data_IF_287645703790
#
_entry.id   IF_287645703790
#
_cell.length_a   1.000
_cell.length_b   1.000
_cell.length_c   1.000
_cell.angle_alpha   90.00
_cell.angle_beta   90.00
_cell.angle_gamma   90.00
#
_symmetry.space_group_name_H-M   'P 1'
#
loop_
_entity.id
_entity.type
_entity.pdbx_description
1 polymer ?
#
# COMPACT_ATOMS: atom_id res chain seq x y z
N UNK A 1 -13.02 22.73 -27.93
CA UNK A 1 -13.10 22.39 -26.53
C UNK A 1 -13.03 20.59 -26.20
N UNK A 2 -13.34 20.07 -26.73
CA UNK A 2 -13.62 18.38 -26.14
C UNK A 2 -12.23 17.74 -26.12
N UNK A 3 -11.16 18.10 -27.21
CA UNK A 3 -10.25 17.52 -27.07
C UNK A 3 -8.85 18.44 -25.97
N UNK A 4 -9.47 18.84 -24.91
CA UNK A 4 -8.95 19.40 -23.82
C UNK A 4 -9.42 18.98 -22.66
N UNK A 5 -10.70 18.50 -22.34
CA UNK A 5 -11.46 17.56 -21.51
C UNK A 5 -11.01 16.12 -21.61
N UNK A 6 -11.06 15.42 -22.92
CA UNK A 6 -10.20 14.04 -22.82
C UNK A 6 -8.71 14.54 -21.90
N UNK A 7 -7.86 15.51 -22.78
CA UNK A 7 -6.73 15.39 -21.85
C UNK A 7 -6.43 15.41 -20.34
N UNK A 8 -7.43 16.21 -19.97
CA UNK A 8 -7.26 16.43 -18.56
C UNK A 8 -7.71 15.33 -17.40
N UNK A 9 -8.96 14.76 -18.55
CA UNK A 9 -9.02 12.87 -17.34
C UNK A 9 -8.00 12.03 -17.68
N UNK A 10 -7.29 12.12 -19.05
CA UNK A 10 -6.35 11.53 -18.99
C UNK A 10 -5.17 11.82 -18.19
N UNK A 11 -4.73 12.93 -18.15
CA UNK A 11 -3.94 13.05 -16.77
C UNK A 11 -4.24 12.88 -15.58
N UNK A 12 -5.60 13.09 -15.08
CA UNK A 12 -5.95 11.70 -13.97
C UNK A 12 -6.05 10.91 -13.46
N UNK A 13 -5.73 9.72 -15.11
CA UNK A 13 -5.85 8.68 -14.54
C UNK A 13 -4.45 8.13 -14.47
N UNK A 14 -3.95 8.99 -15.48
CA UNK A 14 -2.20 8.66 -14.81
C UNK A 14 -1.44 8.95 -14.21
N UNK A 15 -1.99 10.30 -13.06
CA UNK A 15 -1.71 10.33 -11.62
C UNK A 15 -2.21 9.28 -10.73
N UNK A 16 -3.28 8.84 -10.87
CA UNK A 16 -3.87 7.71 -10.07
C UNK A 16 -3.08 6.09 -10.71
N UNK A 17 -2.37 6.22 -12.13
CA UNK A 17 -1.68 5.12 -12.31
C UNK A 17 -0.41 5.16 -11.42
N UNK A 18 0.00 6.15 -11.37
CA UNK A 18 1.82 6.07 -10.97
C UNK A 18 1.24 6.18 -9.45
N UNK A 19 0.43 6.57 -8.47
CA UNK A 19 -0.14 6.76 -7.28
C UNK A 19 -0.44 5.26 -6.96
N UNK A 20 -0.98 4.67 -7.69
CA UNK A 20 -1.35 3.06 -7.64
C UNK A 20 0.11 2.15 -7.62
N UNK A 21 0.81 2.25 -8.83
CA UNK A 21 2.27 1.66 -8.56
C UNK A 21 3.16 2.36 -7.22
N UNK A 22 2.95 3.68 -6.93
CA UNK A 22 3.69 3.71 -5.97
C UNK A 22 3.52 2.94 -4.48
N UNK A 23 1.95 2.95 -4.32
CA UNK A 23 1.62 2.42 -2.95
C UNK A 23 1.45 0.67 -3.18
N UNK A 24 2.12 0.23 -4.16
CA UNK A 24 2.00 -1.08 -4.53
C UNK A 24 3.88 -1.29 -3.88
N UNK A 25 4.40 -0.47 -4.52
CA UNK A 25 5.86 -0.60 -4.45
C UNK A 25 6.21 -0.76 -2.54
N UNK A 26 5.40 0.56 -2.07
CA UNK A 26 5.60 0.41 -0.50
C UNK A 26 5.42 -0.30 0.52
N UNK A 27 3.99 -0.80 0.45
CA UNK A 27 3.05 -1.65 0.94
C UNK A 27 3.59 -2.83 0.58
N UNK A 28 3.98 -3.16 -0.85
CA UNK A 28 3.74 -4.88 -0.70
C UNK A 28 5.30 -5.01 -1.14
N UNK A 29 6.55 -4.16 -1.35
CA UNK A 29 7.56 -4.81 -1.66
C UNK A 29 8.67 -3.88 -0.41
N UNK A 30 8.71 -2.50 -0.75
CA UNK A 30 9.55 -1.88 0.64
C UNK A 30 9.70 -1.92 1.86
N UNK A 31 8.15 -2.11 2.91
CA UNK A 31 8.04 -1.64 4.05
C UNK A 31 8.58 -3.66 4.29
N UNK A 32 8.01 -4.70 3.77
CA UNK A 32 8.49 -6.07 4.03
C UNK A 32 9.67 -6.50 3.51
N UNK A 33 10.31 -5.85 2.70
CA UNK A 33 11.99 -6.10 2.50
C UNK A 33 12.45 -5.27 3.87
N UNK A 34 12.29 -4.61 3.76
CA UNK A 34 13.14 -3.60 5.11
C UNK A 34 13.03 -4.74 6.39
N UNK A 35 11.69 -4.84 7.02
CA UNK A 35 11.33 -5.71 7.67
C UNK A 35 12.51 -7.43 7.59
N UNK A 36 12.39 -7.38 6.46
CA UNK A 36 13.33 -9.12 6.19
C UNK A 36 14.72 -8.90 6.70
N UNK A 37 15.21 -7.82 5.87
CA UNK A 37 16.58 -7.30 6.08
C UNK A 37 16.33 -6.76 7.48
N UNK A 38 15.78 -6.48 8.39
CA UNK A 38 16.27 -6.35 9.94
C UNK A 38 16.40 -7.56 10.59
N UNK A 39 15.18 -8.65 10.48
CA UNK A 39 15.37 -9.86 10.91
C UNK A 39 15.85 -10.98 10.51
N UNK A 40 16.70 -11.18 10.60
CA UNK A 40 17.40 -12.60 10.20
C UNK A 40 17.20 -14.02 10.06
N UNK A 41 15.70 -13.58 9.96
CA UNK A 41 14.54 -15.33 9.22
C UNK A 41 14.22 -14.50 7.63
N UNK A 42 14.18 -15.17 7.43
CA UNK A 42 13.67 -15.63 5.99
C UNK A 42 12.13 -15.51 5.87
N UNK A 43 11.34 -14.27 6.63
CA UNK A 43 9.78 -14.35 7.22
C UNK A 43 9.13 -14.28 5.84
N UNK A 44 9.97 -13.71 4.56
CA UNK A 44 9.23 -13.61 3.57
C UNK A 44 10.37 -13.87 2.30
N UNK A 45 9.76 -14.44 1.14
CA UNK A 45 10.59 -14.70 0.18
C UNK A 45 9.91 -13.44 -0.63
N UNK A 46 11.27 -12.35 -1.18
CA UNK A 46 11.00 -11.56 -1.80
C UNK A 46 10.18 -11.66 -3.10
N UNK A 47 8.32 -11.20 -3.07
CA UNK A 47 8.19 -11.45 -4.34
C UNK A 47 9.09 -11.61 -5.82
N UNK A 48 9.55 -12.48 -6.27
CA UNK A 48 9.46 -12.43 -7.59
C UNK A 48 8.62 -11.34 -8.71
N UNK A 49 9.02 -10.73 -9.23
CA UNK A 49 8.25 -9.88 -10.39
C UNK A 49 7.11 -10.86 -11.10
N UNK A 50 7.94 -11.61 -11.48
CA UNK A 50 7.06 -12.92 -12.44
C UNK A 50 5.91 -13.79 -11.72
N UNK A 51 5.54 -13.96 -10.16
CA UNK A 51 4.41 -14.62 -10.49
C UNK A 51 3.43 -13.58 -10.71
N UNK A 52 2.73 -14.59 -10.74
CA UNK A 52 1.18 -13.94 -11.69
C UNK A 52 0.29 -13.14 -10.47
N UNK A 53 0.24 -13.48 -9.02
CA UNK A 53 -0.25 -13.23 -7.68
C UNK A 53 0.55 -11.78 -7.79
N UNK A 54 1.51 -11.57 -7.43
CA UNK A 54 1.87 -10.21 -7.15
C UNK A 54 1.56 -9.27 -8.50
N UNK A 55 1.65 -9.53 -9.58
CA UNK A 55 1.23 -9.07 -10.74
C UNK A 55 -0.61 -8.66 -10.62
N UNK A 56 -1.19 -9.15 -10.23
CA UNK A 56 -2.43 -9.28 -10.25
C UNK A 56 -3.03 -7.95 -9.03
N UNK A 57 -1.96 -8.10 -7.79
CA UNK A 57 -2.02 -7.35 -6.81
C UNK A 57 -1.42 -6.14 -6.97
N UNK A 58 -0.43 -5.53 -7.97
CA UNK A 58 -0.02 -4.79 -8.40
C UNK A 58 -0.91 -3.58 -9.41
N UNK A 59 -1.70 -4.57 -10.28
CA UNK A 59 -2.78 -4.48 -11.38
C UNK A 59 -4.06 -3.94 -10.31
N UNK A 60 -4.30 -4.19 -9.34
CA UNK A 60 -5.32 -3.98 -8.36
C UNK A 60 -5.49 -2.84 -8.19
N UNK A 61 -4.14 -2.34 -7.24
CA UNK A 61 -4.31 -1.23 -6.85
C UNK A 61 -3.53 -0.02 -7.98
N UNK A 62 -3.22 -0.17 -9.33
CA UNK A 62 -3.14 0.86 -10.30
C UNK A 62 -4.71 0.84 -10.80
N UNK A 63 -5.36 -0.29 -10.76
CA UNK A 63 -6.96 -0.10 -10.90
C UNK A 63 -7.79 0.69 -10.01
N UNK A 64 -7.67 0.30 -9.01
CA UNK A 64 -8.30 1.13 -7.93
C UNK A 64 -7.88 2.98 -7.87
N UNK A 65 -6.77 3.43 -7.72
CA UNK A 65 -6.22 4.87 -7.33
C UNK A 65 -6.34 5.29 -8.78
N UNK A 66 -6.45 4.87 -10.03
CA UNK A 66 -7.09 5.14 -11.52
C UNK A 66 -8.14 5.85 -11.44
N UNK A 67 -9.33 4.67 -11.31
CA UNK A 67 -10.76 5.33 -10.97
C UNK A 67 -10.99 5.98 -9.83
N UNK A 68 -10.60 5.84 -8.84
CA UNK A 68 -10.45 7.00 -7.73
C UNK A 68 -10.20 8.49 -8.15
N UNK A 69 -8.90 8.55 -9.25
CA UNK A 69 -8.38 9.61 -9.26
C UNK A 69 -9.41 10.36 -10.42
N UNK A 70 -9.96 9.27 -11.17
CA UNK A 70 -11.04 10.00 -12.60
C UNK A 70 -11.90 10.37 -11.44
N UNK A 71 -12.39 9.82 -10.78
CA UNK A 71 -13.84 9.96 -9.96
C UNK A 71 -13.11 10.96 -8.83
N UNK A 72 -12.47 11.81 -8.63
CA UNK A 72 -11.91 12.52 -7.30
C UNK A 72 -12.91 13.39 -6.65
N UNK A 73 -13.56 14.28 -8.09
CA UNK A 73 -14.63 15.09 -7.49
C UNK A 73 -16.02 14.60 -7.58
N UNK A 74 -16.54 13.04 -6.98
CA UNK A 74 -17.46 12.52 -6.27
C UNK A 74 -17.12 11.54 -5.26
N UNK A 75 -18.39 11.70 -4.33
CA UNK A 75 -17.61 11.05 -2.89
C UNK A 75 -17.51 9.94 -3.15
N UNK A 76 -18.39 8.61 -4.02
CA UNK A 76 -17.20 7.37 -4.80
C UNK A 76 -15.71 7.25 -5.06
N UNK A 77 -15.39 8.59 -5.29
CA UNK A 77 -13.81 8.82 -5.92
C UNK A 77 -12.57 9.10 -4.45
N UNK A 78 -13.65 9.18 -3.24
CA UNK A 78 -13.12 9.52 -1.85
C UNK A 78 -12.71 8.38 -1.46
N UNK A 79 -13.77 7.74 -1.39
CA UNK A 79 -13.79 6.32 -0.56
C UNK A 79 -12.99 5.37 -1.33
N UNK A 80 -12.90 5.36 -2.61
CA UNK A 80 -11.70 4.31 -3.41
C UNK A 80 -10.75 4.61 -3.04
N UNK A 81 -10.45 5.96 -2.62
CA UNK A 81 -8.70 6.16 -2.36
C UNK A 81 -8.90 6.33 -0.98
N UNK A 82 -9.83 6.05 0.20
CA UNK A 82 -9.14 5.53 1.46
C UNK A 82 -9.53 4.41 1.33
N UNK A 83 -10.34 3.49 0.78
CA UNK A 83 -10.50 1.98 0.56
C UNK A 83 -9.12 1.52 0.31
N UNK A 84 -8.50 1.69 -1.00
CA UNK A 84 -7.31 1.50 -1.70
C UNK A 84 -6.01 2.12 -0.74
N UNK A 85 -6.01 2.95 0.21
CA UNK A 85 -4.98 3.06 1.34
C UNK A 85 -4.91 1.76 2.49
N UNK A 86 -6.29 1.75 2.55
CA UNK A 86 -6.81 0.58 3.77
C UNK A 86 -6.47 -0.62 3.25
N UNK A 87 -6.65 -0.99 2.32
CA UNK A 87 -6.15 -2.20 1.62
C UNK A 87 -5.13 -2.66 1.29
N UNK A 88 -4.08 -1.38 1.58
CA UNK A 88 -2.65 -1.51 1.21
C UNK A 88 -1.95 -1.81 2.62
N UNK A 89 -2.86 -1.38 3.53
CA UNK A 89 -2.12 -1.54 5.09
C UNK A 89 -2.46 -3.06 5.12
N UNK A 90 -4.04 -3.53 4.76
CA UNK A 90 -4.39 -4.99 4.93
C UNK A 90 -3.22 -5.62 4.25
N UNK A 91 -2.90 -5.36 3.17
CA UNK A 91 -2.05 -6.20 2.27
C UNK A 91 -0.72 -6.52 3.02
N UNK A 92 -0.16 -5.18 3.60
CA UNK A 92 1.47 -5.53 4.08
C UNK A 92 0.92 -6.28 5.61
N UNK A 93 -0.21 -6.00 6.20
CA UNK A 93 -0.71 -6.80 7.68
C UNK A 93 -0.17 -8.30 7.40
N UNK A 94 -1.00 -8.80 6.14
CA UNK A 94 -0.98 -10.32 5.40
C UNK A 94 0.54 -10.22 5.54
N UNK A 95 1.23 -9.94 5.04
CA UNK A 95 2.63 -10.13 3.91
C UNK A 95 3.44 -9.95 5.46
N UNK A 96 3.05 -9.48 6.52
CA UNK A 96 3.56 -10.10 7.84
C UNK A 96 3.44 -10.87 8.98
N UNK A 97 2.13 -11.59 8.56
CA UNK A 97 1.34 -12.28 9.36
C UNK A 97 0.96 -11.99 10.71
N UNK A 98 0.25 -10.94 10.67
CA UNK A 98 -0.17 -10.10 11.11
C UNK A 98 0.54 -9.44 12.26
N UNK A 99 1.88 -9.54 11.80
CA UNK A 99 2.96 -8.60 13.37
C UNK A 99 3.89 -10.19 13.86
N UNK A 100 3.15 -11.29 13.61
CA UNK A 100 3.59 -12.40 14.47
C UNK A 100 4.49 -13.37 13.73
N UNK A 101 6.06 -12.71 14.02
CA UNK A 101 7.50 -13.48 13.11
C UNK A 101 7.81 -14.07 14.08
N UNK A 102 8.67 -14.76 13.57
CA UNK A 102 9.37 -16.48 14.59
C UNK A 102 10.72 -16.51 13.65
N UNK A 103 11.63 -15.93 14.09
CA UNK A 103 13.26 -15.96 14.04
C UNK A 103 13.76 -16.84 14.63
N UNK A 104 14.22 -18.00 13.71
CA UNK A 104 15.55 -19.15 13.55
C UNK A 104 16.59 -18.29 14.08
N UNK A 105 17.71 -18.57 15.38
CA UNK A 105 18.87 -18.02 15.71
C UNK A 105 19.43 -19.10 15.59
N UNK A 106 21.07 -19.52 14.68
CA UNK A 106 21.55 -20.55 15.27
C UNK A 106 23.04 -20.15 15.72
N UNK A 107 22.04 -21.25 17.13
CA UNK A 107 23.04 -21.02 18.73
C UNK A 107 24.48 -22.31 18.89
N UNK A 108 24.38 -22.81 17.44
CA UNK A 108 25.36 -24.02 17.38
C UNK A 108 24.85 -25.03 16.24
N UNK A 109 25.95 -25.54 15.84
CA UNK A 109 25.85 -26.89 14.61
C UNK A 109 24.79 -27.52 14.89
N UNK A 110 23.87 -27.11 14.19
CA UNK A 110 22.45 -27.93 14.14
C UNK A 110 21.61 -28.12 15.16
N UNK A 111 21.79 -26.45 15.69
CA UNK A 111 20.48 -26.01 17.16
C UNK A 111 20.38 -24.83 16.40
N UNK A 112 19.31 -24.92 16.17
CA UNK A 112 18.17 -23.78 16.31
C UNK A 112 17.55 -23.38 17.07
N UNK A 113 17.67 -21.65 17.60
CA UNK A 113 16.27 -21.48 18.64
C UNK A 113 15.24 -20.51 17.95
N UNK A 114 14.21 -20.73 18.36
CA UNK A 114 13.11 -19.62 17.18
C UNK A 114 12.67 -18.80 18.59
N UNK A 115 13.13 -17.94 18.08
CA UNK A 115 12.42 -16.61 18.93
C UNK A 115 11.38 -15.90 18.61
N UNK A 116 10.49 -15.30 19.24
CA UNK A 116 8.64 -14.87 18.22
C UNK A 116 9.25 -13.37 18.73
N UNK A 117 9.13 -12.60 17.64
CA UNK A 117 8.85 -10.95 17.56
C UNK A 117 7.76 -10.94 17.19
N UNK A 118 7.00 -9.71 18.28
CA UNK A 118 5.62 -9.08 17.85
C UNK A 118 5.92 -7.76 17.21
N UNK A 119 5.85 -7.30 15.99
CA UNK A 119 5.99 -6.55 15.36
C UNK A 119 4.90 -5.42 14.65
N UNK A 120 3.42 -5.88 15.99
CA UNK A 120 2.16 -5.26 16.13
C UNK A 120 2.40 -3.92 16.11
N UNK A 121 3.46 -3.54 16.99
CA UNK A 121 3.78 -1.92 17.65
C UNK A 121 3.98 -1.51 15.76
N UNK A 122 5.08 -1.96 15.36
CA UNK A 122 5.66 -1.80 14.15
C UNK A 122 4.27 -1.33 13.51
N UNK A 123 3.73 -2.23 12.68
CA UNK A 123 2.17 -2.05 11.90
C UNK A 123 1.28 -1.00 12.99
N UNK A 124 0.87 -1.18 13.79
CA UNK A 124 0.35 0.03 14.56
C UNK A 124 1.08 1.73 14.19
N UNK A 125 2.46 1.69 14.15
CA UNK A 125 3.55 2.61 14.02
C UNK A 125 2.66 3.36 12.42
N UNK A 126 2.90 2.61 11.46
CA UNK A 126 2.99 2.67 10.07
C UNK A 126 1.48 3.15 9.85
N UNK A 127 0.65 2.67 10.48
CA UNK A 127 -1.23 2.75 10.52
C UNK A 127 -1.50 3.84 10.92
N UNK A 128 -0.35 4.59 12.01
CA UNK A 128 -0.96 5.89 12.45
C UNK A 128 -0.14 6.85 11.87
N UNK A 129 0.76 6.64 11.60
CA UNK A 129 1.84 7.48 11.21
C UNK A 129 1.86 8.05 9.38
N UNK A 130 1.53 6.50 8.61
CA UNK A 130 1.13 6.33 6.91
C UNK A 130 -0.23 6.59 6.47
N UNK A 131 -1.10 5.39 7.00
CA UNK A 131 -1.90 5.08 6.70
C UNK A 131 -2.89 6.68 6.85
N UNK A 132 -3.32 6.72 8.10
CA UNK A 132 -4.09 7.37 8.49
C UNK A 132 -3.85 9.02 7.78
N UNK A 133 -2.50 9.19 7.88
CA UNK A 133 -2.64 10.66 7.25
C UNK A 133 -2.68 10.50 5.59
N UNK A 134 -2.77 9.82 4.86
CA UNK A 134 -2.92 9.31 4.18
C UNK A 134 -4.17 9.64 3.77
N UNK A 135 -4.86 9.05 4.76
CA UNK A 135 -6.66 8.50 4.29
C UNK A 135 -6.94 10.37 4.12
N UNK A 136 -6.66 11.06 5.26
CA UNK A 136 -6.65 12.19 6.28
C UNK A 136 -6.60 13.51 4.62
N UNK A 137 -5.12 13.43 4.25
CA UNK A 137 -4.78 13.82 3.06
C UNK A 137 -6.25 13.67 2.30
N UNK A 138 -6.49 12.89 1.61
CA UNK A 138 -6.91 12.30 0.64
C UNK A 138 -8.38 12.63 0.73
N UNK A 139 -9.11 12.86 1.71
CA UNK A 139 -10.29 13.24 2.03
C UNK A 139 -10.61 14.90 2.52
N UNK A 140 -9.65 15.63 2.78
CA UNK A 140 -9.41 16.73 2.80
C UNK A 140 -8.99 17.95 1.53
N UNK A 141 -8.25 16.85 0.39
CA UNK A 141 -7.90 17.76 -0.96
C UNK A 141 -9.06 17.33 -1.32
N UNK A 142 -10.11 16.39 -1.37
CA UNK A 142 -11.55 16.32 -1.99
C UNK A 142 -12.66 17.45 -1.64
N UNK A 143 -12.50 17.92 -0.45
CA UNK A 143 -13.54 18.41 0.47
C UNK A 143 -12.75 19.72 -0.21
N UNK A 144 -11.56 20.55 0.41
CA UNK A 144 -11.54 21.52 -0.28
C UNK A 144 -12.09 21.95 -2.36
N UNK A 145 -11.44 20.27 -3.04
CA UNK A 145 -12.09 20.79 -4.47
C UNK A 145 -13.90 20.92 -4.62
N UNK A 146 -14.22 21.00 -3.71
CA UNK A 146 -15.81 20.42 -3.56
C UNK A 146 -16.20 22.25 -3.16
N UNK A 147 -15.38 22.53 -2.49
CA UNK A 147 -15.70 23.90 -2.08
C UNK A 147 -15.21 25.07 -2.97
N UNK A 148 -14.30 24.92 -3.74
CA UNK A 148 -14.00 25.25 -4.83
C UNK A 148 -14.88 25.49 -6.32
N UNK A 149 -15.97 24.57 -6.05
CA UNK A 149 -16.61 24.66 -7.04
C UNK A 149 -18.51 24.81 -7.34
N UNK A 150 -18.54 25.60 -5.73
CA UNK A 150 -19.78 26.13 -5.47
C UNK A 150 -19.96 27.54 -5.19
#
# INVERSE_FOLDING_TARGET
MEGNEVLMILKKIVKGIIHGLFMWLIYVLTIPFIVNSLTTAEIFTVPTFFELKWFLIMLFFIIIFAVASALKHRPYGVLLNVFGNLLAFLVLVKLLEGGLVTISVPVGEGIEVYVFMDLRIVLYTIFIVITIPSIMISVYESLKEIDEHI
#
